data_IF_749717216589
#
_entry.id   IF_749717216589
#
_cell.length_a   1.000
_cell.length_b   1.000
_cell.length_c   1.000
_cell.angle_alpha   90.00
_cell.angle_beta   90.00
_cell.angle_gamma   90.00
#
_symmetry.space_group_name_H-M   'P 1'
#
loop_
_entity.id
_entity.type
_entity.pdbx_description
1 polymer ?
#
# COMPACT_ATOMS: atom_id res chain seq x y z
N UNK A 1 -17.20 -0.58 23.62
CA UNK A 1 -16.42 0.34 22.67
C UNK A 1 -14.90 0.19 23.03
N UNK A 2 -14.19 0.25 24.41
CA UNK A 2 -13.37 0.52 24.81
C UNK A 2 -12.00 -0.85 24.02
N UNK A 3 -12.41 -2.11 24.39
CA UNK A 3 -11.61 -3.43 23.62
C UNK A 3 -11.42 -3.12 22.16
N UNK A 4 -12.26 -2.63 21.05
CA UNK A 4 -12.36 -2.66 19.75
C UNK A 4 -11.44 -1.31 19.43
N UNK A 5 -11.25 -0.46 20.17
CA UNK A 5 -10.11 1.30 20.27
C UNK A 5 -8.45 0.27 20.55
N UNK A 6 -8.80 -0.35 21.48
CA UNK A 6 -7.45 -1.04 21.96
C UNK A 6 -6.50 -2.11 20.76
N UNK A 7 -7.38 -3.21 20.29
CA UNK A 7 -6.78 -3.83 19.22
C UNK A 7 -6.64 -3.13 17.96
N UNK A 8 -7.27 -1.93 17.91
CA UNK A 8 -6.70 -0.92 16.59
C UNK A 8 -5.35 -0.58 16.63
N UNK A 9 -5.67 0.37 17.89
CA UNK A 9 -3.94 0.41 18.23
C UNK A 9 -2.88 -0.27 18.80
N UNK A 10 -3.23 -1.47 19.01
CA UNK A 10 -2.33 -2.31 19.49
C UNK A 10 -2.17 -2.71 17.68
N UNK A 11 -2.55 -2.93 16.86
CA UNK A 11 -2.53 -3.60 15.84
C UNK A 11 -1.82 -2.56 14.60
N UNK A 12 -1.96 -1.16 15.04
CA UNK A 12 -1.42 -0.22 14.59
C UNK A 12 0.30 0.15 15.02
N UNK A 13 0.53 0.03 15.96
CA UNK A 13 1.54 -0.05 17.18
C UNK A 13 2.47 -1.34 16.15
N UNK A 14 1.97 -2.26 16.65
CA UNK A 14 2.70 -3.80 15.90
C UNK A 14 3.19 -3.29 14.48
N UNK A 15 2.11 -3.00 13.62
CA UNK A 15 2.65 -2.75 12.83
C UNK A 15 4.23 -1.71 11.79
N UNK A 16 3.75 -0.56 13.08
CA UNK A 16 4.92 0.66 13.07
C UNK A 16 6.12 0.08 13.68
N UNK A 17 5.95 -0.80 14.92
CA UNK A 17 7.59 -1.42 15.14
C UNK A 17 7.99 -2.47 14.09
N UNK A 18 6.94 -3.12 13.26
CA UNK A 18 7.62 -4.03 12.17
C UNK A 18 8.15 -3.55 10.74
N UNK A 19 7.46 -2.24 10.63
CA UNK A 19 8.08 -1.23 9.49
C UNK A 19 9.23 -0.31 10.00
N UNK A 20 9.65 -0.19 11.39
CA UNK A 20 11.02 0.39 12.05
C UNK A 20 11.49 -0.95 11.94
N UNK A 21 11.52 -2.12 12.20
CA UNK A 21 12.61 -2.99 12.37
C UNK A 21 12.95 -3.37 10.46
N UNK A 22 12.05 -3.41 9.66
CA UNK A 22 12.53 -3.67 8.59
C UNK A 22 13.22 -2.66 8.00
N UNK A 23 13.26 -1.43 8.47
CA UNK A 23 13.89 -0.14 8.08
C UNK A 23 15.33 -0.33 8.91
N UNK A 24 15.28 -0.52 10.11
CA UNK A 24 16.71 -0.77 10.69
C UNK A 24 17.27 -2.27 10.25
N UNK A 25 17.14 -3.38 9.87
CA UNK A 25 17.59 -4.49 9.19
C UNK A 25 18.07 -4.36 8.10
N UNK A 26 17.14 -3.30 7.13
CA UNK A 26 17.76 -2.95 6.10
C UNK A 26 19.23 -1.70 5.76
N UNK A 27 18.89 -1.25 6.83
CA UNK A 27 20.13 -0.27 7.03
C UNK A 27 21.29 -0.86 7.39
N UNK A 28 20.72 -1.64 8.55
CA UNK A 28 22.10 -2.51 8.89
C UNK A 28 22.55 -3.59 8.65
N UNK A 29 22.02 -3.48 7.04
CA UNK A 29 22.50 -5.21 6.32
C UNK A 29 22.39 -6.51 7.39
N UNK A 30 21.01 -6.92 7.98
CA UNK A 30 21.24 -8.28 8.00
C UNK A 30 21.07 -9.16 6.80
N UNK A 31 21.87 -10.13 7.51
CA UNK A 31 22.06 -10.72 6.75
C UNK A 31 21.35 -11.78 6.27
N UNK A 32 19.94 -12.44 7.16
CA UNK A 32 19.14 -13.31 6.92
C UNK A 32 17.70 -12.46 6.40
N UNK A 33 17.45 -11.20 6.66
CA UNK A 33 16.86 -10.55 6.02
C UNK A 33 17.33 -9.70 4.64
N UNK A 34 18.35 -9.97 4.06
CA UNK A 34 18.92 -9.75 2.76
C UNK A 34 18.92 -10.90 1.66
N UNK A 35 19.39 -12.06 2.61
CA UNK A 35 19.39 -13.51 1.75
C UNK A 35 17.79 -13.74 1.57
N UNK A 36 16.73 -13.74 2.53
CA UNK A 36 15.26 -14.08 2.29
C UNK A 36 14.88 -13.08 1.18
N UNK A 37 15.45 -11.90 1.47
CA UNK A 37 14.78 -11.03 -0.05
C UNK A 37 15.46 -11.16 -1.46
N UNK A 38 16.67 -11.94 -1.46
CA UNK A 38 17.14 -12.45 -2.62
C UNK A 38 16.77 -13.40 -3.23
N UNK A 39 16.57 -14.29 -1.88
CA UNK A 39 16.05 -15.91 -2.68
C UNK A 39 14.78 -15.34 -3.37
N UNK A 40 13.61 -14.90 -3.03
CA UNK A 40 12.62 -14.29 -2.98
C UNK A 40 12.79 -13.89 -4.78
N UNK A 41 13.02 -12.80 -4.53
CA UNK A 41 13.68 -12.03 -5.89
C UNK A 41 14.30 -12.82 -6.65
N UNK A 42 14.72 -13.99 -6.77
CA UNK A 42 15.69 -15.01 -7.45
C UNK A 42 14.60 -16.11 -8.25
N UNK A 43 13.88 -16.15 -7.32
CA UNK A 43 12.55 -17.66 -7.50
C UNK A 43 11.54 -16.59 -8.81
N UNK A 44 11.28 -15.45 -8.04
CA UNK A 44 10.01 -14.64 -9.10
C UNK A 44 10.57 -14.16 -10.43
N UNK A 45 11.77 -13.70 -10.34
CA UNK A 45 12.55 -13.97 -11.99
C UNK A 45 12.66 -14.72 -12.39
N UNK A 46 12.92 -15.67 -12.10
CA UNK A 46 13.23 -16.75 -12.94
C UNK A 46 11.74 -17.64 -13.32
N UNK A 47 10.66 -17.65 -13.16
CA UNK A 47 9.28 -17.46 -13.28
C UNK A 47 9.14 -16.27 -14.01
N UNK A 48 9.61 -15.65 -14.02
CA UNK A 48 9.05 -13.91 -14.91
C UNK A 48 9.40 -14.33 -16.19
N UNK A 49 11.13 -14.24 -16.00
CA UNK A 49 11.80 -14.37 -17.38
C UNK A 49 11.35 -15.17 -18.16
N UNK A 50 11.11 -16.58 -18.30
CA UNK A 50 10.29 -17.52 -18.49
C UNK A 50 8.59 -17.39 -18.92
N UNK A 51 8.21 -16.33 -18.41
CA UNK A 51 6.68 -15.89 -18.80
C UNK A 51 6.50 -14.86 -18.76
N UNK A 52 7.13 -13.84 -20.29
CA UNK A 52 6.55 -12.41 -20.11
C UNK A 52 4.96 -12.45 -20.25
N UNK A 53 4.34 -12.76 -20.86
CA UNK A 53 2.75 -12.81 -20.81
C UNK A 53 2.12 -12.68 -19.37
N UNK A 54 2.50 -13.61 -18.20
CA UNK A 54 2.07 -13.58 -16.99
C UNK A 54 2.73 -12.30 -16.38
N UNK A 55 3.84 -11.66 -16.84
CA UNK A 55 4.75 -10.28 -16.40
C UNK A 55 3.49 -9.32 -16.86
N UNK A 56 3.48 -9.37 -18.26
CA UNK A 56 2.25 -8.07 -18.30
C UNK A 56 1.17 -8.27 -17.97
N UNK A 57 0.70 -9.47 -17.51
CA UNK A 57 -1.05 -9.40 -16.97
C UNK A 57 -0.64 -8.61 -15.51
N UNK A 58 0.51 -8.85 -14.68
CA UNK A 58 0.59 -8.34 -13.48
C UNK A 58 1.01 -6.98 -13.73
N UNK A 59 1.92 -6.28 -14.77
CA UNK A 59 2.03 -4.73 -14.57
C UNK A 59 0.74 -4.76 -15.20
N UNK A 60 0.01 -4.98 -16.28
CA UNK A 60 -1.52 -4.16 -16.06
C UNK A 60 -2.30 -4.05 -15.00
N UNK A 61 -2.57 -5.32 -14.42
CA UNK A 61 -3.19 -5.44 -13.22
C UNK A 61 -2.88 -4.42 -11.99
N UNK A 62 -1.56 -4.27 -11.85
CA UNK A 62 -0.56 -3.49 -11.07
C UNK A 62 -1.62 -1.85 -11.29
N UNK A 63 -0.94 -1.24 -12.48
CA UNK A 63 -1.07 -0.38 -13.01
C UNK A 63 -2.53 0.27 -12.69
N UNK A 64 -3.60 -0.80 -13.68
CA UNK A 64 -5.16 -0.15 -12.99
C UNK A 64 -5.56 -0.36 -11.89
N UNK A 65 -4.96 -1.40 -10.84
CA UNK A 65 -5.49 -1.55 -9.48
C UNK A 65 -4.34 -0.61 -9.02
N UNK A 66 -3.86 0.50 -9.30
CA UNK A 66 -2.49 1.22 -8.62
C UNK A 66 -3.14 2.09 -7.88
N UNK A 67 -2.20 2.74 -6.88
CA UNK A 67 -2.79 3.58 -6.13
C UNK A 67 -3.51 5.00 -6.56
N UNK A 68 -2.88 5.34 -8.30
CA UNK A 68 -3.81 6.56 -8.58
C UNK A 68 -5.28 6.41 -8.60
N UNK A 69 -5.55 4.80 -8.99
CA UNK A 69 -6.93 4.86 -9.33
C UNK A 69 -8.10 4.54 -7.65
N UNK A 70 -7.23 4.37 -6.88
CA UNK A 70 -8.10 4.42 -5.40
C UNK A 70 -8.08 5.90 -5.44
N UNK A 71 -7.06 6.69 -5.46
CA UNK A 71 -6.78 8.36 -5.28
C UNK A 71 -8.41 9.08 -5.73
N UNK A 72 -8.20 8.44 -7.58
CA UNK A 72 -9.31 9.15 -7.75
C UNK A 72 -11.03 9.12 -7.18
N UNK A 73 -11.09 7.27 -7.15
CA UNK A 73 -11.98 6.91 -6.45
C UNK A 73 -11.93 7.84 -5.15
N UNK A 74 -11.17 7.84 -4.07
CA UNK A 74 -11.39 8.69 -3.41
C UNK A 74 -11.58 10.16 -3.40
N UNK A 75 -11.10 10.71 -3.91
CA UNK A 75 -11.29 12.05 -4.27
C UNK A 75 -12.78 12.63 -4.77
N UNK A 76 -13.44 11.51 -5.74
CA UNK A 76 -14.72 11.40 -6.35
C UNK A 76 -15.74 11.40 -4.55
N UNK A 77 -15.17 10.33 -3.91
CA UNK A 77 -15.96 10.22 -2.76
C UNK A 77 -15.68 11.04 -1.97
N UNK A 78 -15.01 12.33 -1.84
CA UNK A 78 -14.23 13.47 -1.15
C UNK A 78 -15.63 14.49 -1.30
N UNK A 79 -15.52 14.58 -2.64
CA UNK A 79 -16.23 15.68 -3.36
C UNK A 79 -18.02 15.24 -2.65
N UNK A 80 -18.38 13.99 -3.10
CA UNK A 80 -19.48 13.81 -2.40
C UNK A 80 -19.75 14.04 -1.06
N UNK A 81 -18.87 13.90 -0.20
CA UNK A 81 -18.92 13.62 1.22
C UNK A 81 -19.10 15.19 1.51
N UNK A 82 -18.54 16.26 0.73
CA UNK A 82 -18.41 17.63 1.24
C UNK A 82 -20.04 18.16 0.27
N UNK A 83 -20.34 17.89 -0.54
CA UNK A 83 -21.70 18.42 -0.85
C UNK A 83 -22.57 18.23 0.15
N UNK A 84 -22.45 16.47 0.19
CA UNK A 84 -23.77 15.93 1.61
C UNK A 84 -23.38 16.48 3.05
N UNK A 85 -22.12 17.59 3.41
CA UNK A 85 -22.14 18.15 4.63
C UNK A 85 -21.65 17.07 5.31
N UNK A 86 -20.87 15.88 5.37
CA UNK A 86 -20.53 14.66 6.13
C UNK A 86 -19.09 14.95 6.18
N UNK A 87 -18.80 15.91 6.82
CA UNK A 87 -16.91 16.66 6.60
C UNK A 87 -16.10 15.23 7.59
N UNK A 88 -16.44 14.67 8.17
CA UNK A 88 -15.88 13.38 8.95
C UNK A 88 -15.39 12.84 7.63
N UNK A 89 -16.32 11.90 6.92
CA UNK A 89 -15.77 11.23 5.58
C UNK A 89 -14.98 11.88 4.74
N UNK A 90 -15.13 13.14 4.45
CA UNK A 90 -14.49 13.84 3.49
C UNK A 90 -12.83 14.38 4.00
N UNK A 91 -12.66 14.51 5.09
CA UNK A 91 -11.54 14.13 6.08
C UNK A 91 -10.73 13.15 6.27
N UNK A 92 -11.73 12.13 6.82
CA UNK A 92 -10.92 11.07 6.43
C UNK A 92 -10.43 10.40 5.25
N UNK A 93 -11.06 10.52 4.29
CA UNK A 93 -10.71 10.14 3.12
C UNK A 93 -9.39 10.83 2.72
N UNK A 94 -9.64 11.90 2.77
CA UNK A 94 -8.21 12.96 2.72
C UNK A 94 -7.21 12.84 3.15
N UNK A 95 -7.06 12.85 4.95
CA UNK A 95 -5.94 12.41 5.52
C UNK A 95 -5.45 11.12 5.42
N UNK A 96 -6.25 10.24 4.81
CA UNK A 96 -5.94 8.83 4.83
C UNK A 96 -5.15 8.25 3.35
N UNK A 97 -6.01 8.75 2.69
CA UNK A 97 -5.35 8.17 0.53
C UNK A 97 -4.75 9.76 0.33
N UNK A 98 -5.65 10.50 0.63
CA UNK A 98 -4.37 11.80 -0.27
C UNK A 98 -3.12 12.08 -0.05
N UNK A 99 -3.01 12.34 1.61
CA UNK A 99 -2.00 12.70 2.09
C UNK A 99 -0.80 11.40 2.30
N UNK A 100 -1.10 10.23 2.40
CA UNK A 100 -0.48 9.31 2.10
C UNK A 100 0.78 9.24 0.78
N UNK A 101 0.50 10.07 -0.77
CA UNK A 101 1.00 10.10 -0.92
C UNK A 101 2.44 10.45 -0.83
N UNK A 102 2.31 11.77 0.47
CA UNK A 102 3.44 12.70 1.06
C UNK A 102 4.03 11.85 1.33
N UNK A 103 3.36 10.85 2.65
CA UNK A 103 4.17 10.04 3.31
C UNK A 103 4.98 8.98 2.80
N UNK A 104 4.78 8.55 1.25
CA UNK A 104 5.50 7.46 0.86
C UNK A 104 6.45 8.15 0.24
N UNK A 105 6.55 9.51 -0.35
CA UNK A 105 7.64 10.28 -0.75
C UNK A 105 8.58 10.34 -0.20
N UNK A 106 8.17 10.79 0.93
CA UNK A 106 9.16 11.11 2.25
C UNK A 106 9.77 9.70 2.43
N UNK A 107 9.36 8.59 2.85
CA UNK A 107 9.77 7.62 2.98
C UNK A 107 11.34 7.15 2.07
N UNK A 108 10.50 7.25 0.52
CA UNK A 108 11.20 6.77 -0.51
C UNK A 108 12.65 7.67 -0.74
N UNK A 109 12.46 9.20 0.05
CA UNK A 109 12.92 9.82 0.05
C UNK A 109 14.56 9.80 0.95
N UNK A 110 13.95 9.01 2.03
CA UNK A 110 14.85 8.79 3.42
C UNK A 110 15.42 7.39 3.66
N UNK A 111 14.92 6.71 2.60
CA UNK A 111 15.34 5.29 2.68
C UNK A 111 16.79 5.26 1.83
N UNK A 112 16.56 5.80 0.40
CA UNK A 112 17.26 6.32 -0.38
C UNK A 112 17.95 4.53 -1.06
N UNK A 113 16.79 3.68 -1.11
CA UNK A 113 17.04 2.09 -0.97
C UNK A 113 17.26 2.04 -3.03
N UNK A 114 18.49 1.56 -3.51
CA UNK A 114 17.96 1.17 -5.07
C UNK A 114 17.27 0.33 -4.90
N UNK A 115 16.63 0.33 -6.41
CA UNK A 115 16.22 -1.03 -7.00
C UNK A 115 17.10 -2.10 -7.33
N UNK A 116 16.69 -3.39 -7.18
CA UNK A 116 17.34 -4.69 -7.71
C UNK A 116 17.89 -4.69 -9.33
N UNK A 117 18.63 -4.81 -9.88
CA UNK A 117 19.26 -5.12 -11.57
C UNK A 117 18.67 -6.07 -12.12
N UNK A 118 17.79 -6.72 -11.08
CA UNK A 118 16.87 -8.14 -11.89
C UNK A 118 15.22 -7.57 -11.63
N UNK A 119 15.09 -5.92 -12.00
CA UNK A 119 13.63 -5.34 -12.33
C UNK A 119 12.83 -5.95 -13.47
N UNK A 120 12.19 -6.68 -13.31
CA UNK A 120 11.20 -7.19 -14.23
C UNK A 120 10.41 -6.20 -14.85
N UNK A 121 10.10 -5.32 -14.09
CA UNK A 121 9.36 -3.82 -15.08
C UNK A 121 10.01 -2.09 -14.40
N UNK A 122 10.71 -1.78 -15.37
CA UNK A 122 11.16 0.15 -15.29
C UNK A 122 10.35 0.38 -13.84
N UNK A 123 10.41 0.88 -12.84
CA UNK A 123 10.15 1.86 -12.24
C UNK A 123 10.68 3.18 -11.89
N UNK A 124 10.36 4.26 -12.02
CA UNK A 124 11.51 5.67 -12.54
C UNK A 124 12.07 5.65 -10.34
N UNK A 125 11.44 5.38 -9.47
CA UNK A 125 11.21 5.51 -7.74
C UNK A 125 11.83 4.24 -7.18
N UNK A 126 12.81 4.95 -6.55
CA UNK A 126 13.37 3.90 -5.25
C UNK A 126 12.49 2.58 -4.89
N UNK A 127 13.11 1.44 -4.42
CA UNK A 127 12.79 0.11 -4.05
C UNK A 127 11.81 0.55 -2.72
N UNK A 128 12.31 1.47 -1.63
CA UNK A 128 11.55 0.83 0.03
C UNK A 128 11.29 2.15 -0.09
N UNK A 129 10.11 2.42 0.66
CA UNK A 129 8.93 1.92 0.75
C UNK A 129 7.82 1.52 -0.34
N UNK A 130 7.90 0.37 -0.46
CA UNK A 130 6.66 0.25 -2.15
C UNK A 130 5.49 1.18 -1.39
N UNK A 131 5.36 2.13 -2.78
CA UNK A 131 4.26 3.13 -3.05
C UNK A 131 3.22 2.34 -3.52
N UNK A 132 3.12 1.44 -4.19
CA UNK A 132 2.28 0.59 -4.73
C UNK A 132 1.48 -0.23 -3.56
N UNK A 133 2.22 -0.67 -2.84
CA UNK A 133 1.89 -1.82 -1.56
C UNK A 133 1.15 -0.70 -0.58
N UNK A 134 1.79 0.05 -0.36
CA UNK A 134 0.97 0.93 0.92
C UNK A 134 -0.19 2.01 0.21
N UNK A 135 0.20 2.77 -1.08
CA UNK A 135 -1.68 3.09 -1.98
C UNK A 135 -2.39 2.52 -1.48
N UNK A 136 -2.09 0.72 -2.20
CA UNK A 136 -2.91 -0.22 -2.44
C UNK A 136 -3.85 -0.56 -1.11
N UNK A 137 -3.01 -0.87 -0.01
CA UNK A 137 -3.62 -1.01 1.17
C UNK A 137 -4.39 -0.30 2.05
N UNK A 138 -3.82 1.27 1.66
CA UNK A 138 -4.67 2.23 1.96
C UNK A 138 -5.78 2.90 1.99
N UNK A 139 -5.66 2.52 0.30
CA UNK A 139 -6.96 3.05 -0.20
C UNK A 139 -8.17 1.95 0.01
N UNK A 140 -7.53 0.54 -0.67
CA UNK A 140 -8.57 -0.41 0.28
C UNK A 140 -9.43 -0.77 1.42
N UNK A 141 -8.58 -0.24 2.29
CA UNK A 141 -8.91 -0.29 3.54
C UNK A 141 -9.83 1.04 4.04
N UNK A 142 -9.51 1.93 3.74
CA UNK A 142 -10.31 3.22 3.63
C UNK A 142 -11.82 3.40 3.27
N UNK A 143 -11.65 2.85 1.39
CA UNK A 143 -13.02 2.72 0.89
C UNK A 143 -13.59 1.52 1.33
N UNK A 144 -13.37 0.57 2.14
CA UNK A 144 -13.75 -0.36 2.71
C UNK A 144 -14.95 0.33 4.00
N UNK A 145 -13.92 1.46 4.39
CA UNK A 145 -14.38 1.87 5.66
C UNK A 145 -15.48 2.52 5.57
N UNK A 146 -15.46 3.19 4.59
CA UNK A 146 -16.63 4.36 4.40
C UNK A 146 -18.00 3.44 3.49
N UNK A 147 -18.05 2.77 2.36
CA UNK A 147 -18.47 2.12 1.97
C UNK A 147 -19.26 0.56 2.46
N UNK A 148 -18.25 0.29 3.40
CA UNK A 148 -18.85 -1.18 4.01
C UNK A 148 -20.40 -0.66 4.90
N UNK A 149 -20.44 0.20 5.73
CA UNK A 149 -21.98 1.07 6.30
C UNK A 149 -23.26 1.28 4.99
N UNK A 150 -22.80 1.18 4.27
CA UNK A 150 -23.80 1.84 2.64
C UNK A 150 -23.68 0.20 1.77
N UNK A 151 -22.63 -0.42 2.07
CA UNK A 151 -23.34 -2.00 1.07
C UNK A 151 -24.31 -2.48 1.70
N UNK A 152 -25.32 -3.05 0.47
CA UNK A 152 -26.58 -3.93 0.72
C UNK A 152 -25.59 -4.90 1.39
N UNK A 153 -26.87 -5.60 2.59
CA UNK A 153 -26.79 -7.13 3.16
C UNK A 153 -26.13 -8.46 2.59
N UNK A 154 -26.88 -8.14 1.47
CA UNK A 154 -26.50 -9.29 0.60
C UNK A 154 -24.76 -9.16 0.13
N UNK A 155 -24.08 -8.07 0.33
CA UNK A 155 -22.96 -8.29 -0.25
C UNK A 155 -21.66 -8.27 0.91
N UNK A 156 -22.62 -8.39 2.49
CA UNK A 156 -21.66 -8.07 3.59
C UNK A 156 -21.72 -9.54 4.50
N UNK A 157 -21.80 -10.62 3.50
CA UNK A 157 -21.45 -12.56 3.59
C UNK A 157 -20.18 -12.95 4.11
N UNK A 158 -19.66 -13.02 4.98
CA UNK A 158 -18.35 -13.20 5.45
C UNK A 158 -18.19 -14.36 4.94
#
# INVERSE_FOLDING_TARGET
MASRNGRSIAGAAAAAVLYALMWIGFTQHWALLAAVDDWLLRVFHDVGSAHPGWVRFWDVFCVALGPTAFRIVAFGLIVLAVVRRNLSTAVFLFISVELMGLVTEAGKRLSDRPRPSSALVDAVSTSFPSGHALGVMVGVLALLTVLWPVMPVRLRVP
#
